data_IF_554877648514
#
_entry.id   IF_554877648514
#
_cell.length_a   1.000
_cell.length_b   1.000
_cell.length_c   1.000
_cell.angle_alpha   90.00
_cell.angle_beta   90.00
_cell.angle_gamma   90.00
#
_symmetry.space_group_name_H-M   'P 1'
#
loop_
_entity.id
_entity.type
_entity.pdbx_description
1 polymer ?
#
# COMPACT_ATOMS: atom_id res chain seq x y z
N UNK A 1 14.32 -17.08 4.68
CA UNK A 1 14.11 -16.26 5.77
C UNK A 1 12.96 -16.18 5.01
N UNK A 2 11.82 -15.77 6.35
CA UNK A 2 10.78 -15.34 5.77
C UNK A 2 10.20 -13.85 5.94
N UNK A 3 9.33 -12.97 5.39
CA UNK A 3 9.41 -11.82 4.88
C UNK A 3 8.94 -11.35 6.04
N UNK A 4 9.16 -10.00 6.35
CA UNK A 4 9.45 -9.23 7.35
C UNK A 4 8.27 -8.40 7.23
N UNK A 5 8.22 -8.25 5.90
CA UNK A 5 6.61 -7.19 5.90
C UNK A 5 5.81 -8.04 5.16
N UNK A 6 4.92 -8.27 5.22
CA UNK A 6 3.07 -8.87 4.71
C UNK A 6 1.88 -8.00 4.18
N UNK A 7 1.83 -8.17 2.94
CA UNK A 7 0.55 -7.65 2.16
C UNK A 7 -0.64 -8.50 1.87
N UNK A 8 -1.60 -8.17 3.01
CA UNK A 8 -2.99 -9.64 3.00
C UNK A 8 -3.86 -8.52 2.29
N UNK A 9 -4.36 -9.18 1.20
CA UNK A 9 -5.14 -8.36 -0.11
C UNK A 9 -6.61 -9.55 0.61
N UNK A 10 -7.13 -8.34 2.09
CA UNK A 10 -8.34 -9.13 2.87
C UNK A 10 -9.45 -9.24 1.82
N UNK A 11 -9.75 -8.71 1.17
CA UNK A 11 -11.27 -8.92 -0.11
C UNK A 11 -10.74 -8.91 -1.88
N UNK A 12 -11.80 -9.34 -2.36
CA UNK A 12 -11.68 -9.02 -4.16
C UNK A 12 -12.37 -7.79 -4.11
N UNK A 13 -13.61 -7.59 -4.06
CA UNK A 13 -14.22 -6.60 -4.22
C UNK A 13 -13.93 -4.97 -4.03
N UNK A 14 -13.78 -4.38 -5.21
CA UNK A 14 -13.46 -2.81 -4.66
C UNK A 14 -14.46 -2.10 -5.61
N UNK A 15 -14.96 -0.59 -4.79
CA UNK A 15 -15.61 0.08 -5.31
C UNK A 15 -15.00 1.42 -6.23
N UNK A 16 -13.91 1.15 -6.68
CA UNK A 16 -13.01 1.71 -7.51
C UNK A 16 -12.97 1.09 -8.40
N UNK A 17 -12.78 1.13 -9.88
CA UNK A 17 -12.71 0.81 -11.25
C UNK A 17 -10.87 0.76 -12.08
N UNK A 18 -10.01 0.69 -11.37
CA UNK A 18 -9.01 1.29 -11.94
C UNK A 18 -8.27 0.31 -13.03
N UNK A 19 -8.33 0.77 -14.15
CA UNK A 19 -8.02 0.07 -15.53
C UNK A 19 -6.97 -0.62 -15.22
N UNK A 20 -5.47 -0.22 -14.60
CA UNK A 20 -4.35 -0.57 -14.42
C UNK A 20 -4.09 -1.91 -13.08
N UNK A 21 -5.61 -1.95 -12.41
CA UNK A 21 -5.71 -2.69 -10.80
C UNK A 21 -5.12 -3.92 -11.28
N UNK A 22 -3.27 -4.58 -10.83
CA UNK A 22 -3.33 -6.19 -11.09
C UNK A 22 -3.37 -6.39 -9.78
N UNK A 23 -4.70 -6.37 -8.56
CA UNK A 23 -5.09 -6.97 -8.10
C UNK A 23 -6.41 -7.45 -7.88
N UNK A 24 -7.52 -7.74 -9.08
CA UNK A 24 -8.57 -8.13 -9.28
C UNK A 24 -9.16 -9.26 -9.20
N UNK A 25 -8.28 -10.31 -8.77
CA UNK A 25 -8.69 -12.01 -8.24
C UNK A 25 -9.70 -12.33 -9.02
N UNK A 26 -10.19 -12.05 -10.08
CA UNK A 26 -11.61 -12.08 -11.21
C UNK A 26 -12.32 -14.11 -10.98
N UNK A 27 -11.06 -14.68 -10.48
CA UNK A 27 -11.71 -16.01 -10.25
C UNK A 27 -11.75 -16.51 -8.82
N UNK A 28 -11.58 -15.49 -7.83
CA UNK A 28 -11.04 -15.95 -6.57
C UNK A 28 -12.16 -15.74 -5.82
N UNK A 29 -12.65 -16.25 -4.63
CA UNK A 29 -13.96 -15.66 -3.84
C UNK A 29 -13.79 -15.04 -3.44
N UNK A 30 -14.78 -14.02 -2.73
CA UNK A 30 -14.93 -12.42 -2.22
C UNK A 30 -13.90 -12.29 -1.15
N UNK A 31 -13.37 -13.31 -0.18
CA UNK A 31 -12.70 -13.06 1.12
C UNK A 31 -13.17 -14.34 1.71
N UNK A 32 -12.00 -14.71 2.44
CA UNK A 32 -12.30 -15.57 3.96
C UNK A 32 -12.82 -15.04 5.46
N UNK A 33 -13.74 -15.84 6.31
CA UNK A 33 -14.30 -15.71 7.34
C UNK A 33 -13.25 -14.64 7.63
N UNK A 34 -13.89 -13.71 9.12
CA UNK A 34 -12.77 -12.82 10.19
C UNK A 34 -11.69 -14.18 10.75
N UNK A 35 -12.95 -14.75 11.43
CA UNK A 35 -11.66 -15.57 12.13
C UNK A 35 -10.39 -16.29 10.91
N UNK A 36 -10.73 -16.82 9.72
CA UNK A 36 -9.85 -17.64 9.43
C UNK A 36 -8.88 -16.62 8.65
N UNK A 37 -9.19 -15.30 8.99
CA UNK A 37 -8.17 -14.17 8.20
C UNK A 37 -7.07 -14.01 9.62
N UNK A 38 -7.94 -14.13 10.79
CA UNK A 38 -7.12 -13.59 12.13
C UNK A 38 -6.29 -14.94 12.16
N UNK A 39 -6.42 -16.01 11.51
CA UNK A 39 -5.64 -17.54 11.88
C UNK A 39 -4.52 -17.05 10.83
N UNK A 40 -4.89 -16.44 9.89
CA UNK A 40 -3.65 -16.47 8.62
C UNK A 40 -2.55 -15.30 9.37
N UNK A 41 -3.66 -14.51 9.73
CA UNK A 41 -2.47 -13.50 10.64
C UNK A 41 -1.31 -13.71 12.09
N UNK A 42 -2.12 -15.03 12.34
CA UNK A 42 -1.51 -15.53 13.61
C UNK A 42 -0.18 -16.45 13.17
N UNK A 43 -0.38 -17.30 11.92
CA UNK A 43 0.36 -18.34 11.72
C UNK A 43 1.73 -17.30 10.67
N UNK A 44 1.16 -16.20 9.84
CA UNK A 44 2.29 -15.18 9.89
C UNK A 44 2.85 -14.35 10.77
N UNK A 45 2.46 -14.19 12.08
CA UNK A 45 3.40 -14.01 12.53
C UNK A 45 4.14 -14.97 13.51
N UNK A 46 3.42 -16.30 13.98
CA UNK A 46 4.75 -17.20 13.90
C UNK A 46 5.70 -17.74 13.45
N UNK A 47 5.78 -17.51 11.71
CA UNK A 47 6.49 -17.12 10.81
C UNK A 47 7.35 -16.20 10.53
N UNK A 48 7.33 -15.54 11.60
CA UNK A 48 8.06 -14.29 12.03
C UNK A 48 7.51 -13.01 11.06
N UNK A 49 6.52 -12.93 10.65
CA UNK A 49 6.27 -11.78 10.04
C UNK A 49 5.95 -10.05 11.23
N UNK A 50 6.49 -9.40 11.10
CA UNK A 50 6.59 -8.10 11.52
C UNK A 50 5.32 -6.94 11.29
N UNK A 51 5.77 -6.76 10.18
CA UNK A 51 4.42 -5.82 9.67
C UNK A 51 3.56 -6.40 9.05
N UNK A 52 2.03 -6.22 9.57
CA UNK A 52 1.13 -6.52 8.47
C UNK A 52 0.41 -5.52 7.77
N UNK A 53 0.56 -5.11 6.37
CA UNK A 53 -0.60 -4.30 5.69
C UNK A 53 -1.73 -4.73 4.92
N UNK A 54 -3.10 -4.54 5.28
CA UNK A 54 -3.87 -4.84 4.96
C UNK A 54 -3.99 -3.58 3.90
N UNK A 55 -4.66 -4.87 2.63
CA UNK A 55 -4.79 -4.28 1.47
C UNK A 55 -5.58 -4.79 0.15
N UNK A 56 -6.16 -4.77 -0.79
CA UNK A 56 -7.00 -5.68 -1.40
C UNK A 56 -8.41 -5.41 -1.30
N UNK A 57 -9.00 -5.59 -2.66
CA UNK A 57 -9.98 -4.88 -3.14
C UNK A 57 -10.23 -3.34 -2.94
N UNK A 58 -11.19 -2.86 -1.90
CA UNK A 58 -10.78 -1.48 -1.11
C UNK A 58 -11.08 -2.44 0.33
N UNK A 59 -9.74 -2.28 0.87
CA UNK A 59 -9.92 -2.90 2.43
C UNK A 59 -10.85 -2.43 3.77
N UNK A 60 -11.18 -1.16 3.54
CA UNK A 60 -12.12 -0.87 3.87
C UNK A 60 -13.64 -0.79 3.70
N UNK A 61 -13.82 -2.09 2.61
CA UNK A 61 -15.04 -2.61 2.54
C UNK A 61 -15.32 -3.78 3.12
N UNK A 62 -14.45 -4.38 3.96
CA UNK A 62 -14.37 -5.39 4.75
C UNK A 62 -15.20 -5.25 5.76
N UNK A 63 -16.24 -5.90 6.00
CA UNK A 63 -17.43 -5.41 6.87
C UNK A 63 -16.31 -5.24 8.73
N UNK A 64 -15.81 -6.54 8.87
CA UNK A 64 -14.94 -6.49 10.40
C UNK A 64 -13.21 -6.00 9.71
N UNK A 65 -13.17 -5.16 9.16
CA UNK A 65 -11.90 -4.26 9.20
C UNK A 65 -11.45 -3.87 10.86
N UNK A 66 -11.98 -2.86 11.28
CA UNK A 66 -11.71 -2.65 12.68
C UNK A 66 -11.12 -3.75 13.41
N UNK A 67 -11.85 -4.97 13.66
CA UNK A 67 -11.57 -6.50 14.47
C UNK A 67 -10.28 -6.62 13.58
N UNK A 68 -9.85 -7.00 12.79
CA UNK A 68 -9.07 -7.33 11.63
C UNK A 68 -7.91 -6.57 12.12
N UNK A 69 -7.36 -5.54 12.39
CA UNK A 69 -6.47 -4.08 12.41
C UNK A 69 -5.82 -4.12 13.79
N UNK A 70 -7.09 -4.53 14.87
CA UNK A 70 -7.28 -4.51 16.24
C UNK A 70 -6.51 -5.44 16.59
N UNK A 71 -7.13 -6.81 15.83
CA UNK A 71 -6.58 -7.85 16.27
C UNK A 71 -5.14 -8.32 15.48
N UNK A 72 -4.47 -7.77 15.20
CA UNK A 72 -3.25 -7.93 14.48
C UNK A 72 -2.22 -6.85 15.29
N UNK A 73 -2.76 -5.82 15.66
CA UNK A 73 -2.39 -4.82 16.91
C UNK A 73 -1.48 -5.94 17.95
N UNK A 74 -2.79 -6.36 18.57
CA UNK A 74 -2.92 -7.41 19.73
C UNK A 74 -1.25 -8.68 19.15
N UNK A 75 -1.58 -8.75 17.72
CA UNK A 75 -0.41 -9.69 17.85
C UNK A 75 1.25 -9.00 17.96
N UNK A 76 1.11 -8.12 18.06
CA UNK A 76 2.65 -7.32 17.71
C UNK A 76 2.96 -6.95 16.76
N UNK A 77 1.94 -6.76 15.65
CA UNK A 77 2.18 -6.71 14.27
C UNK A 77 2.44 -5.07 14.10
N UNK A 78 3.53 -4.52 13.64
CA UNK A 78 3.25 -2.86 13.04
C UNK A 78 2.12 -3.14 11.79
N UNK A 79 1.03 -1.97 12.47
CA UNK A 79 -0.20 -2.31 11.68
C UNK A 79 0.15 -1.12 10.12
N UNK A 80 -0.55 -1.58 9.50
CA UNK A 80 -0.51 -0.71 8.11
C UNK A 80 -1.55 -0.58 6.99
N UNK A 81 -2.22 0.05 6.29
CA UNK A 81 -3.30 -0.28 5.15
C UNK A 81 -3.09 0.31 4.04
N UNK A 82 -3.72 0.28 2.85
CA UNK A 82 -3.44 0.96 1.57
C UNK A 82 -4.78 1.01 1.46
N UNK A 83 -5.17 2.49 0.95
CA UNK A 83 -6.72 2.47 0.66
C UNK A 83 -7.10 3.53 -0.53
N UNK A 84 -7.95 3.19 -1.49
CA UNK A 84 -8.27 4.06 -1.85
C UNK A 84 -9.13 5.56 -1.82
N UNK A 85 -9.43 5.50 0.16
CA UNK A 85 -9.97 6.71 0.68
C UNK A 85 -11.28 6.57 1.08
N UNK A 86 -12.23 5.58 -0.22
CA UNK A 86 -13.70 5.80 -0.07
C UNK A 86 -14.72 5.74 1.20
N UNK A 87 -14.13 5.21 2.30
CA UNK A 87 -14.28 4.45 3.31
C UNK A 87 -13.47 4.81 4.56
N UNK A 88 -12.20 5.40 4.20
CA UNK A 88 -10.97 5.65 5.09
C UNK A 88 -11.19 6.40 6.53
N UNK A 89 -12.31 7.59 6.17
CA UNK A 89 -12.61 8.32 7.49
C UNK A 89 -13.19 7.77 8.52
N UNK A 90 -14.03 7.16 8.13
CA UNK A 90 -14.71 6.39 9.12
C UNK A 90 -14.46 5.26 9.82
N UNK A 91 -13.14 4.38 8.88
CA UNK A 91 -12.04 3.88 9.95
C UNK A 91 -11.30 4.77 10.75
N UNK A 92 -10.48 5.60 10.51
CA UNK A 92 -9.82 6.56 11.07
C UNK A 92 -10.57 7.46 11.91
N UNK A 93 -11.95 6.98 11.96
CA UNK A 93 -12.93 7.72 13.15
C UNK A 93 -12.81 6.62 14.17
N UNK A 94 -12.83 5.71 14.19
CA UNK A 94 -12.74 4.26 14.65
C UNK A 94 -11.63 4.00 15.81
N UNK A 95 -11.67 3.32 16.94
CA UNK A 95 -10.52 2.66 18.30
C UNK A 95 -9.20 2.26 16.93
N UNK A 96 -9.68 1.30 16.43
CA UNK A 96 -8.74 0.81 15.30
C UNK A 96 -8.11 1.70 14.36
N UNK A 97 -9.01 2.82 14.36
CA UNK A 97 -7.39 4.17 13.25
C UNK A 97 -6.64 4.90 14.15
N UNK A 98 -6.66 4.50 15.29
CA UNK A 98 -5.77 4.51 16.58
C UNK A 98 -4.91 4.19 17.00
N UNK A 99 -4.64 2.87 16.46
CA UNK A 99 -3.50 1.68 16.68
C UNK A 99 -3.27 1.75 15.34
N UNK A 100 -3.80 2.34 14.13
CA UNK A 100 -2.48 1.97 12.96
C UNK A 100 -1.44 2.88 12.77
N UNK A 101 -0.42 2.63 12.55
CA UNK A 101 1.04 2.68 12.25
C UNK A 101 0.95 3.05 11.44
N UNK A 102 0.79 2.81 10.06
CA UNK A 102 0.90 2.92 8.67
C UNK A 102 -0.85 3.29 7.76
N UNK A 103 -1.06 4.79 7.22
CA UNK A 103 -1.86 5.13 6.44
C UNK A 103 -1.21 5.32 5.03
N UNK A 104 -1.48 3.90 3.84
CA UNK A 104 -0.93 4.52 2.79
C UNK A 104 -2.33 4.94 1.71
N UNK A 105 -2.25 6.09 1.21
CA UNK A 105 -3.36 6.41 0.23
C UNK A 105 -3.15 6.79 -1.54
N UNK A 106 -3.60 5.84 -1.72
CA UNK A 106 -3.56 5.87 -3.22
C UNK A 106 -3.71 6.64 -3.78
N UNK A 107 -3.29 7.89 -4.76
CA UNK A 107 -3.54 8.55 -5.84
C UNK A 107 -3.00 9.08 -6.62
N UNK A 108 -3.58 8.69 -7.94
CA UNK A 108 -2.19 8.28 -9.58
C UNK A 108 -2.68 10.30 -10.12
N UNK A 109 -3.12 11.35 -9.86
CA UNK A 109 -3.03 12.41 -10.35
C UNK A 109 -3.31 13.70 -9.59
N UNK A 110 -2.96 14.63 -9.53
CA UNK A 110 -3.26 15.99 -8.75
C UNK A 110 -4.22 16.17 -8.92
N UNK A 111 -5.42 16.01 -9.86
CA UNK A 111 -6.73 16.35 -10.43
C UNK A 111 -7.49 15.29 -10.45
N UNK A 112 -8.96 15.88 -9.91
CA UNK A 112 -9.65 14.60 -9.60
C UNK A 112 -10.58 14.33 -11.76
N UNK A 113 -10.17 14.84 -12.22
CA UNK A 113 -9.95 14.46 -13.71
C UNK A 113 -9.58 13.26 -13.71
N UNK A 114 -8.00 13.79 -13.57
CA UNK A 114 -6.78 12.82 -13.58
C UNK A 114 -6.86 11.75 -13.28
N UNK A 115 -7.31 11.60 -11.81
CA UNK A 115 -7.97 10.23 -11.09
C UNK A 115 -9.19 9.40 -11.61
N UNK A 116 -10.07 10.13 -12.57
CA UNK A 116 -11.55 10.02 -13.14
C UNK A 116 -10.86 9.21 -13.98
N UNK A 117 -10.02 9.64 -15.03
CA UNK A 117 -9.45 9.17 -16.53
C UNK A 117 -8.73 7.62 -16.33
N UNK A 118 -8.14 7.37 -15.04
CA UNK A 118 -7.64 6.15 -14.85
C UNK A 118 -8.40 5.05 -14.04
N UNK A 119 -9.84 5.50 -13.71
CA UNK A 119 -11.06 4.69 -13.17
C UNK A 119 -10.89 4.77 -11.31
N UNK A 120 -10.19 5.91 -10.84
CA UNK A 120 -10.14 6.46 -9.35
C UNK A 120 -10.94 7.65 -8.83
N UNK A 121 -11.39 7.18 -7.89
CA UNK A 121 -12.07 8.67 -7.14
C UNK A 121 -13.29 8.87 -8.96
N UNK A 122 -13.12 10.26 -8.02
CA UNK A 122 -14.30 11.16 -8.87
C UNK A 122 -14.20 13.10 -7.95
N UNK A 123 -15.11 13.35 -8.35
CA UNK A 123 -14.97 14.97 -7.41
C UNK A 123 -14.83 15.21 -6.52
N UNK A 124 -14.09 15.62 -6.21
CA UNK A 124 -13.18 16.17 -4.64
C UNK A 124 -12.19 15.04 -3.83
N UNK A 125 -11.88 14.26 -4.64
CA UNK A 125 -11.04 12.97 -4.30
C UNK A 125 -9.66 13.27 -4.14
N UNK A 126 -9.49 14.24 -4.84
CA UNK A 126 -7.59 15.06 -4.27
C UNK A 126 -7.81 15.98 -2.84
N UNK A 127 -8.76 16.12 -2.92
CA UNK A 127 -9.52 17.28 -1.31
C UNK A 127 -9.29 16.16 -0.33
N UNK A 128 -10.14 15.14 -0.92
CA UNK A 128 -10.50 14.04 0.71
C UNK A 128 -8.91 13.18 0.97
N UNK A 129 -7.97 12.89 0.09
CA UNK A 129 -6.92 12.40 -0.02
C UNK A 129 -6.31 13.34 1.14
N UNK A 130 -5.91 14.64 0.81
CA UNK A 130 -5.52 15.75 2.08
C UNK A 130 -5.95 15.22 3.54
N UNK A 131 -7.17 15.36 3.43
CA UNK A 131 -8.39 15.18 4.34
C UNK A 131 -8.09 13.92 5.35
N UNK A 132 -7.91 12.95 4.80
CA UNK A 132 -7.49 11.59 5.28
C UNK A 132 -5.98 12.08 6.19
N UNK A 133 -5.27 12.24 4.72
CA UNK A 133 -3.47 12.52 5.51
C UNK A 133 -3.44 13.08 6.67
N UNK A 134 -3.98 14.39 6.91
CA UNK A 134 -4.57 14.92 8.24
C UNK A 134 -4.80 14.36 9.17
N UNK A 135 -5.72 13.58 8.93
CA UNK A 135 -6.73 12.91 9.78
C UNK A 135 -5.95 11.80 10.67
N UNK A 136 -5.50 11.21 9.77
CA UNK A 136 -3.97 9.88 9.89
C UNK A 136 -3.04 10.16 10.66
N UNK A 137 -2.54 11.10 10.54
CA UNK A 137 -1.65 12.13 11.10
C UNK A 137 -1.63 12.76 12.91
N UNK A 138 -3.49 13.17 12.57
CA UNK A 138 -3.43 13.58 14.35
C UNK A 138 -3.84 12.10 14.98
N UNK A 139 -4.54 10.86 14.55
CA UNK A 139 -4.35 9.87 14.87
C UNK A 139 -3.08 9.32 15.30
N UNK A 140 -2.04 10.10 15.14
CA UNK A 140 -0.64 9.67 15.36
C UNK A 140 0.04 8.24 14.62
N UNK A 141 -0.95 8.29 13.16
CA UNK A 141 0.07 7.24 12.17
C UNK A 141 0.87 8.24 11.34
N UNK A 142 1.78 7.28 10.73
CA UNK A 142 2.43 8.11 9.49
C UNK A 142 1.68 7.76 8.46
N UNK A 143 2.03 8.70 7.45
CA UNK A 143 0.71 8.77 6.11
C UNK A 143 2.03 8.58 5.00
N UNK A 144 1.69 7.62 3.90
CA UNK A 144 2.13 7.06 2.98
C UNK A 144 1.23 7.29 1.67
N UNK A 145 2.18 7.72 0.30
CA UNK A 145 1.28 8.03 -0.79
C UNK A 145 1.50 7.45 -1.78
N UNK A 146 0.73 6.91 -2.76
CA UNK A 146 0.71 5.94 -3.69
C UNK A 146 0.66 6.54 -4.92
N UNK A 147 1.50 6.43 -5.90
CA UNK A 147 0.98 6.96 -7.28
C UNK A 147 1.34 5.54 -8.22
N UNK A 148 0.45 5.09 -9.27
CA UNK A 148 1.14 4.79 -10.38
C UNK A 148 1.37 5.61 -11.42
N UNK A 149 2.17 5.45 -11.95
CA UNK A 149 2.61 6.28 -13.19
C UNK A 149 2.18 5.40 -14.56
N UNK A 150 1.18 6.47 -15.12
CA UNK A 150 0.24 6.01 -16.27
C UNK A 150 0.73 6.89 -17.36
N UNK A 151 0.35 6.86 -18.46
CA UNK A 151 0.10 7.54 -19.75
C UNK A 151 -0.40 8.85 -19.77
N UNK A 152 -1.70 8.85 -18.56
CA UNK A 152 -2.29 9.93 -18.23
C UNK A 152 -1.82 10.75 -17.44
N UNK A 153 -0.91 10.43 -16.53
CA UNK A 153 -0.22 11.14 -15.56
C UNK A 153 1.54 11.05 -15.35
N UNK A 154 1.86 10.93 -16.52
CA UNK A 154 3.60 10.39 -16.72
C UNK A 154 4.12 12.30 -17.14
N UNK A 155 3.42 13.29 -17.47
CA UNK A 155 4.05 14.60 -17.60
C UNK A 155 3.33 15.55 -16.96
N UNK A 156 2.56 15.00 -15.70
CA UNK A 156 2.05 15.67 -14.83
C UNK A 156 3.26 16.24 -13.80
N UNK A 157 2.78 17.67 -12.99
CA UNK A 157 3.74 17.32 -11.36
C UNK A 157 2.64 17.76 -10.54
N UNK A 158 2.86 16.57 -9.99
CA UNK A 158 2.43 15.93 -8.56
C UNK A 158 2.99 16.55 -7.19
N UNK A 159 4.17 17.86 -7.05
CA UNK A 159 4.90 17.94 -6.15
C UNK A 159 3.42 19.32 -5.37
N UNK A 160 2.70 19.95 -5.67
CA UNK A 160 2.02 20.61 -4.79
C UNK A 160 1.36 19.64 -4.11
N UNK A 161 0.39 18.76 -4.90
CA UNK A 161 -0.24 17.44 -3.96
C UNK A 161 0.31 16.94 -3.15
N UNK A 162 1.49 16.68 -3.16
CA UNK A 162 2.05 15.80 -2.33
C UNK A 162 2.56 16.79 -0.96
N UNK A 163 3.30 18.17 -1.07
CA UNK A 163 3.51 18.88 -0.39
C UNK A 163 2.17 18.92 1.01
N UNK A 164 1.64 19.24 0.42
CA UNK A 164 -0.26 19.33 0.89
C UNK A 164 -0.61 18.02 1.82
N UNK A 165 -0.59 16.62 1.24
CA UNK A 165 -0.18 15.42 2.10
C UNK A 165 0.84 15.75 2.90
N UNK A 166 2.03 15.55 2.76
CA UNK A 166 3.04 15.88 3.96
C UNK A 166 3.78 14.16 4.13
N UNK A 167 3.41 12.66 3.18
CA UNK A 167 3.71 12.09 3.44
C UNK A 167 5.26 11.79 3.77
N UNK A 168 5.36 10.71 5.09
CA UNK A 168 6.68 10.33 5.68
C UNK A 168 7.16 9.77 4.67
N UNK A 169 6.47 8.91 3.21
CA UNK A 169 7.14 8.26 2.35
C UNK A 169 5.95 8.11 1.09
N UNK A 170 6.52 8.57 -0.04
CA UNK A 170 6.32 8.82 -1.73
C UNK A 170 6.36 7.48 -2.22
N UNK A 171 5.51 6.46 -2.44
CA UNK A 171 5.90 5.50 -3.38
C UNK A 171 5.52 5.62 -4.60
N UNK A 172 6.07 6.13 -5.80
CA UNK A 172 5.91 6.20 -7.08
C UNK A 172 6.30 4.66 -7.97
N UNK A 173 5.03 3.88 -8.78
CA UNK A 173 4.88 2.68 -9.17
C UNK A 173 5.42 2.96 -10.82
N UNK A 174 5.63 2.22 -11.60
CA UNK A 174 5.34 1.87 -12.77
C UNK A 174 4.31 1.24 -13.10
N UNK A 175 3.48 1.54 -14.29
CA UNK A 175 2.33 0.54 -14.35
C UNK A 175 2.95 -0.93 -15.63
N UNK A 176 2.32 -1.55 -14.22
CA UNK A 176 2.43 -3.19 -14.30
C UNK A 176 1.86 -3.59 -15.17
N UNK A 177 1.83 -4.39 -16.18
CA UNK A 177 0.61 -5.58 -17.11
C UNK A 177 0.59 -6.80 -16.02
N UNK A 178 -0.44 -7.33 -15.77
CA UNK A 178 -0.18 -8.73 -15.40
C UNK A 178 -1.38 -9.66 -15.78
N UNK A 179 -1.25 -10.86 -16.22
CA UNK A 179 -2.16 -11.38 -17.00
C UNK A 179 -2.94 -12.08 -15.92
N UNK A 180 -4.10 -12.26 -16.09
CA UNK A 180 -5.51 -13.16 -15.72
C UNK A 180 -5.67 -11.37 -14.55
N UNK A 181 -5.53 -10.18 -14.89
CA UNK A 181 -5.69 -9.23 -13.57
C UNK A 181 -6.06 -8.10 -14.74
N UNK A 182 -5.22 -7.34 -15.85
CA UNK A 182 -5.58 -6.40 -15.99
C UNK A 182 -5.23 -6.19 -17.57
N UNK A 183 -5.17 -7.28 -18.59
CA UNK A 183 -4.60 -7.28 -19.41
C UNK A 183 -5.67 -6.24 -20.63
N UNK A 184 -6.47 -6.67 -20.12
CA UNK A 184 -7.99 -5.88 -21.11
C UNK A 184 -8.07 -4.62 -21.17
N UNK A 185 -7.57 -3.84 -20.14
CA UNK A 185 -7.53 -2.74 -19.94
C UNK A 185 -6.11 -1.51 -19.59
N UNK A 186 -5.15 -2.09 -19.81
CA UNK A 186 -3.85 -1.89 -18.87
C UNK A 186 -3.08 -0.97 -20.16
N UNK A 187 -3.37 -1.11 -21.64
CA UNK A 187 -2.11 -1.65 -22.85
C UNK A 187 -2.31 0.18 -23.14
N UNK A 188 -3.22 0.45 -23.10
CA UNK A 188 -3.44 2.13 -23.17
C UNK A 188 -2.69 2.86 -22.41
N UNK A 189 -2.39 2.39 -21.28
CA UNK A 189 -1.80 3.27 -19.65
C UNK A 189 -0.07 2.93 -19.89
N UNK A 190 0.17 1.32 -20.00
CA UNK A 190 1.55 1.54 -20.65
C UNK A 190 2.55 2.27 -20.33
N UNK A 191 3.59 2.34 -20.01
CA UNK A 191 4.71 3.58 -19.85
C UNK A 191 6.02 3.46 -20.67
N UNK A 192 6.78 3.49 -21.23
CA UNK A 192 8.18 2.99 -21.12
C UNK A 192 8.78 3.52 -20.20
N UNK A 193 10.20 2.85 -19.38
CA UNK A 193 11.06 3.31 -18.13
C UNK A 193 11.33 4.34 -18.36
N UNK A 194 11.81 5.29 -19.92
CA UNK A 194 12.43 6.50 -19.63
C UNK A 194 11.52 7.89 -19.37
N UNK A 195 10.42 7.29 -19.92
CA UNK A 195 9.15 8.15 -19.58
C UNK A 195 8.84 8.39 -17.96
N UNK A 196 9.14 6.84 -17.27
CA UNK A 196 8.52 6.85 -15.66
C UNK A 196 9.94 7.33 -15.44
N UNK A 197 11.02 7.41 -15.67
CA UNK A 197 12.35 8.50 -15.27
C UNK A 197 12.12 9.77 -15.49
N UNK A 198 11.74 10.55 -15.98
CA UNK A 198 11.76 11.35 -16.59
C UNK A 198 10.17 12.15 -15.48
N UNK A 199 9.22 11.55 -15.09
CA UNK A 199 8.68 11.75 -13.78
C UNK A 199 9.17 11.45 -12.65
N UNK A 200 10.24 10.77 -12.51
CA UNK A 200 10.71 10.59 -11.05
C UNK A 200 11.98 11.92 -10.95
N UNK A 201 12.70 12.18 -11.99
CA UNK A 201 13.18 13.52 -12.49
C UNK A 201 12.78 14.78 -12.18
N UNK A 202 11.42 15.02 -12.74
CA UNK A 202 10.94 16.11 -12.10
C UNK A 202 10.46 16.59 -10.97
N UNK A 203 9.90 15.02 -9.79
CA UNK A 203 10.03 15.79 -9.05
C UNK A 203 11.02 15.58 -7.63
N UNK A 204 12.53 15.20 -7.98
CA UNK A 204 13.34 15.28 -7.22
C UNK A 204 13.75 15.71 -6.17
N UNK A 205 13.13 16.92 -6.71
CA UNK A 205 13.49 18.59 -5.51
C UNK A 205 12.56 18.40 -4.07
N UNK A 206 11.43 17.17 -4.32
CA UNK A 206 10.92 17.35 -2.90
C UNK A 206 11.48 16.36 -1.99
N UNK A 207 12.70 15.49 -2.56
CA UNK A 207 13.35 15.01 -1.43
C UNK A 207 14.52 16.18 -0.59
N UNK A 208 14.57 16.99 -1.27
CA UNK A 208 15.62 18.33 -0.96
C UNK A 208 14.61 18.98 0.51
N UNK A 209 13.03 18.61 0.94
CA UNK A 209 12.28 19.19 1.44
C UNK A 209 11.78 18.62 2.58
N UNK A 210 12.58 16.68 2.64
CA UNK A 210 12.80 16.29 3.71
C UNK A 210 11.56 14.80 3.11
N UNK A 211 10.84 14.91 2.28
CA UNK A 211 9.91 13.53 1.33
C UNK A 211 10.47 12.51 0.48
N UNK A 212 10.64 11.79 1.40
CA UNK A 212 11.21 10.67 -0.04
C UNK A 212 10.32 10.35 -0.89
N UNK A 213 11.48 9.95 -2.21
CA UNK A 213 10.34 9.59 -2.86
C UNK A 213 11.27 8.81 -3.33
N UNK A 214 10.50 6.94 -3.92
CA UNK A 214 10.79 5.84 -3.99
C UNK A 214 9.81 5.03 -4.74
N UNK A 215 10.98 5.17 -6.24
CA UNK A 215 10.19 4.98 -7.63
C UNK A 215 10.68 3.49 -7.50
N UNK A 216 9.05 2.63 -7.89
CA UNK A 216 9.88 0.64 -7.83
C UNK A 216 9.05 0.90 -9.85
N UNK A 217 10.20 0.67 -10.80
CA UNK A 217 10.09 -0.01 -11.90
C UNK A 217 9.18 -1.74 -12.01
N UNK A 218 8.78 -1.90 -13.50
CA UNK A 218 8.09 -3.04 -12.86
C UNK A 218 9.50 -4.35 -12.34
N UNK A 219 10.91 -4.45 -13.09
CA UNK A 219 11.90 -4.96 -12.09
C UNK A 219 11.98 -5.34 -10.93
N UNK A 220 11.92 -3.92 -10.34
CA UNK A 220 11.90 -3.66 -8.52
C UNK A 220 10.75 -4.54 -7.75
N UNK A 221 9.36 -4.36 -8.70
CA UNK A 221 8.25 -4.64 -8.42
C UNK A 221 8.43 -6.43 -8.39
N UNK A 222 8.74 -6.85 -9.20
CA UNK A 222 8.38 -8.61 -9.33
C UNK A 222 9.26 -9.14 -8.61
N UNK A 223 8.42 -10.24 -7.42
CA UNK A 223 8.87 -11.13 -6.25
C UNK A 223 9.62 -10.36 -4.92
N UNK A 224 9.59 -9.07 -5.18
CA UNK A 224 9.72 -8.68 -3.91
C UNK A 224 9.11 -7.98 -2.58
N UNK A 225 7.49 -9.00 -2.76
CA UNK A 225 6.53 -8.33 -1.93
C UNK A 225 6.23 -9.59 -1.70
N UNK A 226 6.16 -10.04 -0.51
CA UNK A 226 5.09 -11.44 0.50
C UNK A 226 3.94 -10.69 0.52
N UNK A 227 2.47 -11.38 -0.97
CA UNK A 227 1.66 -10.78 -1.11
C UNK A 227 0.33 -12.15 -0.28
N UNK A 228 -0.29 -11.47 0.33
CA UNK A 228 -1.53 -13.25 0.59
C UNK A 228 -2.77 -12.35 -0.15
N UNK A 229 -3.31 -13.61 -0.88
CA UNK A 229 -4.88 -13.12 -1.59
C UNK A 229 -5.81 -13.44 -0.64
N UNK A 230 -7.30 -13.27 -1.26
CA UNK A 230 -8.28 -13.32 -0.90
C UNK A 230 -8.41 -14.47 0.18
N UNK A 231 -7.86 -15.67 -0.15
CA UNK A 231 -8.34 -16.64 0.30
C UNK A 231 -6.98 -17.63 1.12
N UNK A 232 -6.18 -16.48 1.63
CA UNK A 232 -5.12 -16.76 2.79
C UNK A 232 -3.89 -17.39 2.04
N UNK A 233 -3.57 -17.33 0.67
CA UNK A 233 -2.50 -18.07 -0.10
C UNK A 233 -1.93 -17.05 -0.52
N UNK A 234 -0.20 -17.19 0.17
CA UNK A 234 0.79 -16.16 -0.90
C UNK A 234 0.44 -16.75 -2.08
N UNK A 235 1.15 -15.28 -3.02
CA UNK A 235 1.11 -15.07 -4.50
C UNK A 235 2.39 -14.60 -5.05
N UNK A 236 3.07 -14.91 -6.08
CA UNK A 236 3.94 -13.99 -6.64
C UNK A 236 3.45 -13.76 -8.05
N UNK A 237 4.07 -12.70 -8.26
CA UNK A 237 3.68 -12.05 -9.69
C UNK A 237 4.90 -12.63 -10.93
N UNK A 238 5.75 -13.70 -10.47
CA UNK A 238 7.25 -14.15 -11.49
C UNK A 238 6.53 -14.39 -13.02
N UNK A 239 7.06 -13.55 -13.78
CA UNK A 239 6.96 -13.82 -15.21
C UNK A 239 5.61 -12.87 -15.77
N UNK A 240 5.13 -11.90 -14.68
CA UNK A 240 3.94 -11.00 -15.39
C UNK A 240 2.62 -11.90 -15.16
N UNK A 241 2.55 -13.15 -14.54
CA UNK A 241 0.75 -13.64 -13.72
C UNK A 241 1.32 -13.80 -12.66
N UNK A 242 -0.13 -14.26 -12.10
CA UNK A 242 -0.21 -14.18 -10.70
C UNK A 242 0.16 -15.98 -10.51
N UNK A 243 0.88 -16.24 -9.63
CA UNK A 243 1.38 -17.95 -9.30
C UNK A 243 0.95 -17.95 -7.71
N UNK A 244 -0.28 -18.85 -7.35
CA UNK A 244 -0.89 -18.96 -6.25
C UNK A 244 -0.39 -20.03 -5.85
N UNK A 245 0.37 -19.89 -4.44
CA UNK A 245 0.87 -20.97 -3.45
C UNK A 245 -0.65 -21.84 -2.65
N UNK A 246 0.15 -22.51 -2.27
CA UNK A 246 -0.58 -23.38 -0.89
C UNK A 246 -1.18 -22.21 0.40
N UNK A 247 -2.22 -22.76 0.50
CA UNK A 247 -3.36 -22.05 1.73
C UNK A 247 -2.13 -22.18 2.92
N UNK A 248 -2.09 -21.03 3.54
CA UNK A 248 -1.55 -20.86 4.81
C UNK A 248 -2.15 -21.57 5.35
N UNK A 249 -3.41 -21.51 5.72
CA UNK A 249 -4.21 -22.32 6.80
C UNK A 249 -4.04 -23.72 6.96
N UNK A 250 -3.35 -24.94 5.71
CA UNK A 250 -3.51 -25.91 5.24
C UNK A 250 -1.89 -26.39 5.51
N UNK A 251 -0.85 -25.52 4.74
CA UNK A 251 0.48 -25.54 4.70
C UNK A 251 1.60 -24.96 5.70
N UNK A 252 0.32 -23.79 6.42
CA UNK A 252 1.26 -23.12 7.22
C UNK A 252 2.04 -21.71 6.57
N UNK A 253 2.53 -20.93 7.19
CA UNK A 253 3.33 -19.29 6.68
C UNK A 253 4.68 -19.75 6.15
N UNK A 254 5.15 -20.26 6.82
CA UNK A 254 6.78 -20.90 6.32
C UNK A 254 6.64 -21.66 4.58
N UNK A 255 6.39 -22.78 4.80
CA UNK A 255 6.37 -23.52 3.74
C UNK A 255 5.11 -23.03 2.38
N UNK A 256 3.88 -22.32 2.30
CA UNK A 256 3.48 -21.72 1.82
C UNK A 256 4.09 -20.50 1.39
N UNK A 257 4.97 -19.73 2.01
CA UNK A 257 5.44 -18.94 1.29
C UNK A 257 7.22 -19.04 0.27
N UNK A 258 7.04 -20.53 0.64
CA UNK A 258 8.42 -21.13 -0.07
C UNK A 258 8.07 -21.83 -1.50
N UNK A 259 6.51 -21.89 -1.30
CA UNK A 259 5.79 -22.17 -2.75
C UNK A 259 6.04 -20.97 -4.17
N UNK A 260 6.19 -19.75 -3.54
CA UNK A 260 5.84 -18.75 -4.56
C UNK A 260 6.88 -17.90 -5.17
N UNK A 261 8.24 -18.24 -4.46
CA UNK A 261 9.46 -17.84 -5.38
C UNK A 261 9.59 -16.23 -4.76
N UNK A 262 8.87 -16.09 -3.68
CA UNK A 262 9.57 -14.76 -2.87
C UNK A 262 10.90 -14.28 -2.47
N UNK A 263 11.75 -13.30 -3.12
CA UNK A 263 12.93 -13.26 -3.15
C UNK A 263 12.83 -11.98 -1.56
N UNK A 264 13.65 -12.30 -1.05
CA UNK A 264 14.20 -11.43 0.38
C UNK A 264 15.12 -10.28 0.36
N UNK A 265 16.01 -10.84 -0.85
CA UNK A 265 17.08 -9.99 -0.80
C UNK A 265 16.24 -8.46 -1.69
N UNK A 266 15.39 -8.96 -2.82
CA UNK A 266 14.78 -7.87 -3.28
C UNK A 266 13.93 -6.83 -2.74
N UNK A 267 13.10 -7.06 -1.30
CA UNK A 267 12.62 -6.74 -0.52
C UNK A 267 13.28 -5.61 0.20
N UNK A 268 14.30 -6.02 0.65
CA UNK A 268 15.80 -5.32 1.26
C UNK A 268 16.07 -4.24 0.22
N UNK A 269 16.28 -4.34 -0.99
CA UNK A 269 17.03 -3.72 -1.84
C UNK A 269 16.34 -2.10 -2.58
N UNK A 270 15.03 -3.07 -2.20
CA UNK A 270 13.85 -1.87 -2.60
C UNK A 270 13.58 -0.89 -1.40
N UNK A 271 13.72 -0.79 -0.28
CA UNK A 271 13.80 -0.67 0.58
C UNK A 271 12.45 -0.77 1.37
N UNK A 272 12.34 -1.72 1.37
CA UNK A 272 10.87 -2.39 2.15
C UNK A 272 10.86 -2.70 3.37
N UNK A 273 12.19 -2.59 4.15
CA UNK A 273 12.23 -2.94 5.46
C UNK A 273 12.81 -1.45 5.65
N UNK A 274 12.58 -0.58 6.33
CA UNK A 274 12.60 0.70 6.94
C UNK A 274 12.06 0.58 8.66
N UNK A 275 12.12 1.73 8.70
CA UNK A 275 11.88 2.21 10.62
C UNK A 275 10.36 2.43 10.86
N UNK A 276 9.78 1.25 10.84
CA UNK A 276 8.32 0.60 10.75
C UNK A 276 7.49 1.15 12.48
N UNK A 277 8.45 1.25 13.47
CA UNK A 277 7.79 0.81 15.00
C UNK A 277 7.46 2.68 14.85
N UNK A 278 6.01 3.11 15.41
CA UNK A 278 5.38 4.60 16.21
C UNK A 278 6.26 4.87 16.93
N UNK A 279 6.99 4.11 18.04
CA UNK A 279 7.01 4.39 19.10
C UNK A 279 9.35 4.59 18.77
N UNK A 280 9.66 4.44 17.91
CA UNK A 280 10.92 4.87 18.01
C UNK A 280 10.98 5.77 16.36
N UNK A 281 9.83 5.59 15.48
CA UNK A 281 9.29 6.94 14.74
C UNK A 281 9.13 8.31 16.24
N UNK A 282 8.73 8.12 17.12
CA UNK A 282 8.46 9.42 18.08
C UNK A 282 9.89 9.79 18.68
N UNK A 283 10.34 8.78 19.36
CA UNK A 283 11.67 8.93 19.78
C UNK A 283 12.89 10.12 18.85
N UNK A 284 12.86 9.46 17.55
CA UNK A 284 13.41 10.23 16.19
C UNK A 284 13.00 11.89 16.39
N UNK A 285 11.85 11.80 16.38
CA UNK A 285 11.04 13.04 16.33
C UNK A 285 11.18 14.05 17.64
N UNK A 286 11.75 13.45 18.56
CA UNK A 286 11.59 13.83 20.07
C UNK A 286 13.06 14.67 20.54
N UNK A 287 14.17 14.41 19.68
CA UNK A 287 15.32 15.36 19.51
C UNK A 287 15.55 16.10 18.70
N UNK A 288 14.58 16.58 17.94
CA UNK A 288 14.11 17.96 17.17
C UNK A 288 13.54 18.61 18.00
N UNK A 289 13.99 19.96 18.58
CA UNK A 289 13.07 21.13 19.43
C UNK A 289 12.07 21.36 19.19
N UNK A 290 11.22 21.84 20.08
CA UNK A 290 10.08 22.82 20.12
C UNK A 290 10.22 23.83 19.29
N UNK A 291 9.19 23.67 17.84
CA UNK A 291 9.40 25.29 17.17
C UNK A 291 8.29 26.20 18.26
N UNK A 292 9.27 26.72 19.49
CA UNK A 292 8.57 28.43 20.27
C UNK A 292 8.31 29.11 18.68
N UNK A 293 7.55 29.79 19.26
CA UNK A 293 7.25 30.83 17.63
C UNK A 293 7.85 32.18 18.32
N UNK A 294 8.38 32.93 17.25
CA UNK A 294 9.42 34.13 17.79
C UNK A 294 8.23 35.09 18.54
N UNK A 295 8.69 35.41 19.55
CA UNK A 295 8.69 36.24 20.20
C UNK A 295 9.09 38.01 19.58
N UNK A 296 7.75 38.29 19.26
CA UNK A 296 7.75 40.40 18.72
C UNK A 296 7.72 40.14 17.60
#
# INVERSE_FOLDING_TARGET
>A
MFSRAINFHLLRPCNARCRYCFARFPETPKRLSTSDAIEVMRRVRDGGGEKMNFVGGEPTLHPDIDQLVLAAKEMGFTTSIVSNGARLARLLASPAGAVLDWVGLSVDSATDEGNALVGRGGEGYTASVIAHARQARANGAAVKLNTVVTRHNVREDMSALVRAVQPQRWKVFQVLRVEGQNEHAVDDLLITSSEFQEFVARHRALVDVGIPVVAENNDAMTDSYAMIDPMGRFFGNTGGVHRIGQSILDAGAIDALGSVGFDNDKLVARGGVYEWDRDRRRLHLGVGGALTPPAS
#
